data_IF_768419209444
#
_entry.id   IF_768419209444
#
_cell.length_a   1.000
_cell.length_b   1.000
_cell.length_c   1.000
_cell.angle_alpha   90.00
_cell.angle_beta   90.00
_cell.angle_gamma   90.00
#
_symmetry.space_group_name_H-M   'P 1'
#
loop_
_entity.id
_entity.type
_entity.pdbx_description
1 polymer ?
#
# COMPACT_ATOMS: atom_id res chain seq x y z
N UNK A 1 48.75 -41.43 -4.66
CA UNK A 1 48.09 -40.74 -5.10
C UNK A 1 47.12 -40.46 -4.55
N UNK A 2 46.89 -38.86 -3.82
CA UNK A 2 45.80 -37.98 -2.86
C UNK A 2 44.91 -37.75 -3.82
N UNK A 3 43.74 -37.78 -3.56
CA UNK A 3 42.49 -37.12 -4.51
C UNK A 3 42.45 -36.18 -2.91
N UNK A 4 42.81 -35.30 -3.91
CA UNK A 4 42.08 -33.45 -3.06
C UNK A 4 40.56 -33.63 -3.43
N UNK A 5 39.65 -33.60 -2.63
CA UNK A 5 38.57 -33.31 -2.95
C UNK A 5 38.22 -32.13 -2.52
N UNK A 6 37.90 -31.35 -3.84
CA UNK A 6 37.73 -29.44 -3.68
C UNK A 6 35.91 -29.32 -3.45
N UNK A 7 36.09 -29.59 -2.61
CA UNK A 7 34.51 -28.54 -1.80
C UNK A 7 34.24 -27.17 -2.20
N UNK A 8 33.74 -27.28 -3.29
CA UNK A 8 32.72 -26.01 -4.18
C UNK A 8 32.03 -25.65 -3.31
N UNK A 9 32.15 -24.64 -2.04
CA UNK A 9 31.23 -24.56 -1.69
C UNK A 9 29.88 -23.36 -2.15
N UNK A 10 29.01 -23.60 -2.57
CA UNK A 10 28.14 -22.49 -3.52
C UNK A 10 27.69 -21.57 -2.39
N UNK A 11 28.58 -19.97 -1.70
CA UNK A 11 27.48 -19.17 -1.69
C UNK A 11 26.53 -19.39 -2.26
N UNK A 12 25.18 -19.31 -1.93
CA UNK A 12 23.92 -18.64 -2.06
C UNK A 12 23.37 -17.26 -1.38
N UNK A 13 24.03 -16.27 -2.22
CA UNK A 13 23.80 -14.74 -1.70
C UNK A 13 22.72 -14.84 -2.08
N UNK A 14 21.52 -14.86 -1.23
CA UNK A 14 20.45 -14.43 -1.82
C UNK A 14 20.87 -12.87 -1.24
N UNK A 15 20.26 -12.32 -2.80
CA UNK A 15 19.85 -10.62 -2.61
C UNK A 15 18.67 -10.43 -2.29
N UNK A 16 18.33 -10.22 -0.92
CA UNK A 16 17.38 -9.97 -0.33
C UNK A 16 17.33 -8.59 -1.20
N UNK A 17 16.39 -7.97 -1.56
CA UNK A 17 15.94 -6.82 -2.29
C UNK A 17 15.61 -6.09 -1.07
N UNK A 18 16.41 -5.24 -0.89
CA UNK A 18 15.92 -4.35 0.38
C UNK A 18 15.96 -3.15 -0.18
N UNK A 19 14.43 -3.06 -0.03
CA UNK A 19 13.67 -1.44 -0.41
C UNK A 19 14.23 -0.14 0.33
N UNK A 20 14.11 0.81 -0.10
CA UNK A 20 14.47 2.43 0.68
C UNK A 20 13.18 2.41 0.81
N UNK A 21 13.74 3.13 2.99
CA UNK A 21 12.73 3.53 3.39
C UNK A 21 12.68 4.65 3.82
N UNK A 22 12.07 5.66 3.79
CA UNK A 22 12.21 7.21 4.03
C UNK A 22 11.51 7.20 5.57
N UNK A 23 12.64 7.95 5.88
CA UNK A 23 12.03 8.52 7.26
C UNK A 23 10.92 9.31 7.64
N UNK A 24 9.94 8.46 8.06
CA UNK A 24 8.48 9.32 8.19
C UNK A 24 8.57 11.05 8.95
N UNK A 25 9.52 10.91 9.67
CA UNK A 25 9.90 12.73 9.78
C UNK A 25 10.55 13.44 8.51
N UNK A 26 11.14 12.47 7.83
CA UNK A 26 11.23 13.78 6.87
C UNK A 26 10.23 13.80 5.44
N UNK A 27 9.37 13.41 5.97
CA UNK A 27 8.16 13.90 4.98
C UNK A 27 7.14 14.87 5.46
N UNK A 28 7.16 15.81 4.42
CA UNK A 28 6.49 16.58 4.64
C UNK A 28 4.75 16.33 5.37
N UNK A 29 4.63 17.73 6.12
CA UNK A 29 3.35 17.15 7.12
C UNK A 29 2.45 16.98 5.66
N UNK A 30 2.08 18.94 4.56
CA UNK A 30 1.24 18.21 3.55
C UNK A 30 1.28 17.58 3.04
N UNK A 31 2.17 16.44 3.16
CA UNK A 31 2.31 15.15 2.06
C UNK A 31 1.11 14.15 2.47
N UNK A 32 1.69 14.34 4.10
CA UNK A 32 1.06 13.05 4.97
C UNK A 32 -0.41 13.36 4.83
N UNK A 33 -0.87 14.64 4.97
CA UNK A 33 -2.14 15.03 5.73
C UNK A 33 -3.04 14.50 4.03
N UNK A 34 -2.33 15.07 2.90
CA UNK A 34 -2.80 14.70 1.39
C UNK A 34 -3.07 13.07 1.11
N UNK A 35 -1.52 12.43 1.81
CA UNK A 35 -2.20 10.66 1.30
C UNK A 35 -3.20 10.36 2.36
N UNK A 36 -3.54 10.48 3.73
CA UNK A 36 -4.22 10.21 4.64
C UNK A 36 -5.42 10.78 4.60
N UNK A 37 -5.61 12.07 4.17
CA UNK A 37 -7.22 12.28 3.48
C UNK A 37 -7.60 11.45 2.20
N UNK A 38 -7.29 11.40 1.37
CA UNK A 38 -6.84 10.47 0.08
C UNK A 38 -7.85 9.08 0.24
N UNK A 39 -6.84 8.36 1.51
CA UNK A 39 -6.81 7.04 1.96
C UNK A 39 -8.45 6.64 2.92
N UNK A 40 -8.40 8.08 3.93
CA UNK A 40 -9.79 8.16 4.53
C UNK A 40 -10.74 8.28 3.71
N UNK A 41 -10.95 9.01 2.86
CA UNK A 41 -12.03 9.14 2.50
C UNK A 41 -12.58 8.16 1.73
N UNK A 42 -11.52 7.76 0.77
CA UNK A 42 -11.88 6.08 -0.04
C UNK A 42 -12.47 5.50 1.13
N UNK A 43 -11.97 4.60 2.33
CA UNK A 43 -12.77 3.67 2.96
C UNK A 43 -13.72 4.38 3.88
N UNK A 44 -14.01 5.78 4.11
CA UNK A 44 -15.48 6.51 4.36
C UNK A 44 -16.31 6.29 3.53
N UNK A 45 -16.38 5.83 1.84
CA UNK A 45 -16.91 6.13 1.49
C UNK A 45 -17.60 4.25 1.02
N UNK A 46 -16.51 3.62 1.77
CA UNK A 46 -17.44 2.37 2.16
C UNK A 46 -18.58 1.90 3.14
N UNK A 47 -18.35 3.27 4.22
CA UNK A 47 -19.61 3.16 5.20
C UNK A 47 -20.20 3.67 5.22
N UNK A 48 -20.69 4.88 4.13
CA UNK A 48 -21.37 5.72 3.93
C UNK A 48 -22.36 5.22 2.68
N UNK A 49 -21.62 4.15 1.44
CA UNK A 49 -21.91 4.31 0.76
C UNK A 49 -22.08 4.94 -0.74
N UNK A 50 -21.49 6.49 -0.23
CA UNK A 50 -21.79 7.28 -1.16
C UNK A 50 -20.57 7.55 -2.13
N UNK A 51 -20.60 6.58 -2.91
CA UNK A 51 -19.48 6.40 -4.16
C UNK A 51 -19.72 7.74 -5.40
N UNK A 52 -18.69 8.11 -5.58
CA UNK A 52 -17.88 9.63 -6.19
C UNK A 52 -16.88 9.11 -6.92
N UNK A 53 -16.74 8.99 -8.38
CA UNK A 53 -15.77 8.53 -9.65
C UNK A 53 -14.65 9.76 -9.55
N UNK A 54 -13.97 8.94 -9.34
CA UNK A 54 -12.57 9.41 -9.21
C UNK A 54 -11.66 10.40 -10.28
N UNK A 55 -11.13 11.36 -9.93
CA UNK A 55 -11.15 12.47 -10.95
C UNK A 55 -9.15 12.28 -11.83
N UNK A 56 -9.17 12.19 -13.13
CA UNK A 56 -8.12 12.42 -13.74
C UNK A 56 -7.09 13.20 -12.80
N UNK A 57 -7.34 14.41 -12.39
CA UNK A 57 -6.56 15.48 -11.93
C UNK A 57 -5.97 14.89 -10.54
N UNK A 58 -6.92 14.03 -10.19
CA UNK A 58 -6.29 13.22 -8.57
C UNK A 58 -5.32 12.18 -8.47
N UNK A 59 -6.12 11.06 -9.11
CA UNK A 59 -5.61 10.03 -9.74
C UNK A 59 -4.88 9.79 -11.08
N UNK A 60 -3.82 8.45 -11.17
CA UNK A 60 -3.99 7.86 -12.64
C UNK A 60 -5.52 7.71 -13.54
N UNK A 61 -5.40 7.83 -14.60
CA UNK A 61 -6.18 7.17 -15.56
C UNK A 61 -6.81 5.83 -15.58
N UNK A 62 -5.76 4.98 -15.37
CA UNK A 62 -6.36 3.78 -14.89
C UNK A 62 -7.23 3.17 -13.95
N UNK A 63 -6.83 4.45 -12.41
CA UNK A 63 -7.68 4.39 -11.87
C UNK A 63 -8.53 5.37 -11.58
N UNK A 64 -9.09 6.32 -12.56
CA UNK A 64 -9.88 6.53 -12.60
C UNK A 64 -10.77 6.13 -13.28
N UNK A 65 -10.96 5.11 -13.90
CA UNK A 65 -11.89 3.78 -14.82
C UNK A 65 -12.57 3.36 -14.01
N UNK A 66 -11.54 3.13 -12.48
CA UNK A 66 -12.84 2.22 -11.66
C UNK A 66 -14.14 2.56 -11.19
N UNK A 67 -15.23 1.66 -11.84
CA UNK A 67 -16.66 1.96 -11.50
C UNK A 67 -16.54 1.69 -10.84
N UNK A 68 -17.80 2.50 -10.03
CA UNK A 68 -18.56 2.41 -9.40
C UNK A 68 -19.38 1.03 -8.53
N UNK A 69 -19.25 0.03 -9.92
CA UNK A 69 -19.92 -1.02 -9.06
C UNK A 69 -18.98 -2.01 -8.48
N UNK A 70 -17.47 -1.79 -9.07
CA UNK A 70 -15.97 -2.33 -8.77
C UNK A 70 -15.85 -1.62 -7.44
N UNK A 71 -15.74 -0.56 -7.50
CA UNK A 71 -16.00 0.46 -5.69
C UNK A 71 -16.27 -0.63 -4.96
N UNK A 72 -17.95 -0.92 -4.93
CA UNK A 72 -18.96 -0.74 -4.04
C UNK A 72 -18.97 -2.54 -4.15
N UNK A 73 -18.24 -3.24 -4.91
CA UNK A 73 -17.69 -4.84 -4.42
C UNK A 73 -16.36 -4.75 -3.63
N UNK A 74 -15.52 -4.03 -3.89
CA UNK A 74 -14.48 -3.83 -2.77
C UNK A 74 -14.43 -3.99 -1.46
N UNK A 75 -15.53 -2.62 -1.09
CA UNK A 75 -16.24 -2.10 -0.12
C UNK A 75 -17.13 -3.06 0.74
N UNK A 76 -17.57 -4.26 -0.41
CA UNK A 76 -18.17 -5.30 0.42
C UNK A 76 -17.42 -6.08 0.74
N UNK A 77 -15.81 -6.08 0.29
CA UNK A 77 -15.03 -7.54 0.32
C UNK A 77 -14.39 -7.05 1.48
N UNK A 78 -14.22 -5.76 2.34
CA UNK A 78 -13.60 -4.91 3.08
C UNK A 78 -14.56 -4.81 4.45
N UNK A 79 -15.60 -4.87 4.14
CA UNK A 79 -17.24 -4.93 5.66
C UNK A 79 -16.56 -5.86 5.56
N UNK A 80 -17.18 -7.60 4.86
CA UNK A 80 -16.82 -8.51 5.00
C UNK A 80 -15.96 -8.81 6.09
N UNK A 81 -15.09 -8.68 5.46
CA UNK A 81 -13.70 -9.55 6.21
C UNK A 81 -13.12 -8.10 7.60
N UNK A 82 -13.36 -7.38 7.68
CA UNK A 82 -13.01 -6.65 8.55
C UNK A 82 -13.54 -5.38 9.88
N UNK A 83 -15.09 -5.21 8.88
CA UNK A 83 -15.92 -4.64 9.18
C UNK A 83 -15.40 -3.27 9.09
N UNK A 84 -16.12 -2.52 9.69
CA UNK A 84 -16.36 -1.01 9.30
C UNK A 84 -14.88 0.10 9.53
N UNK A 85 -14.06 0.84 8.87
CA UNK A 85 -12.75 1.87 8.55
C UNK A 85 -13.43 2.43 9.89
N UNK A 86 -12.30 2.83 11.02
CA UNK A 86 -12.54 3.41 11.98
C UNK A 86 -11.59 4.82 11.83
N UNK A 87 -10.22 4.47 11.68
CA UNK A 87 -9.33 5.18 11.24
C UNK A 87 -7.81 4.35 10.67
N UNK A 88 -6.98 5.08 10.46
CA UNK A 88 -4.91 4.42 10.02
C UNK A 88 -4.49 5.18 10.73
N UNK A 89 -2.80 4.29 10.62
CA UNK A 89 -1.71 5.30 11.24
C UNK A 89 -0.80 4.93 10.57
N UNK A 90 -0.15 5.80 9.78
CA UNK A 90 0.91 5.89 8.98
C UNK A 90 2.29 5.00 9.97
N UNK A 91 3.01 4.12 9.44
CA UNK A 91 3.79 3.36 10.23
C UNK A 91 5.28 3.52 9.06
N UNK A 92 5.29 3.84 7.92
CA UNK A 92 6.39 4.17 7.12
C UNK A 92 6.12 4.40 5.61
N UNK A 93 7.20 4.69 5.00
CA UNK A 93 7.15 5.41 3.66
C UNK A 93 8.14 4.47 2.80
N UNK A 94 7.92 3.92 2.13
CA UNK A 94 8.85 3.38 0.85
C UNK A 94 9.18 3.45 -0.74
N UNK A 95 10.27 3.77 -0.59
CA UNK A 95 10.66 4.27 -2.17
C UNK A 95 10.65 2.53 -3.17
N UNK A 96 9.51 3.44 -3.94
CA UNK A 96 8.56 1.81 -4.86
C UNK A 96 9.16 2.89 -6.28
N UNK A 97 9.45 4.04 -6.68
CA UNK A 97 9.98 4.77 -7.50
C UNK A 97 10.33 3.91 -8.77
N UNK A 98 11.51 2.89 -8.56
CA UNK A 98 12.08 2.26 -9.74
C UNK A 98 10.65 0.87 -9.85
N UNK A 99 9.79 0.67 -9.56
CA UNK A 99 9.00 -0.48 -9.81
C UNK A 99 7.78 0.22 -10.20
N UNK A 100 7.17 1.42 -9.68
CA UNK A 100 5.96 2.01 -9.71
C UNK A 100 5.76 3.13 -10.06
N UNK A 101 6.87 4.05 -10.11
CA UNK A 101 7.27 5.15 -10.03
C UNK A 101 6.33 6.25 -8.87
N UNK A 102 6.43 5.59 -8.05
CA UNK A 102 5.73 6.00 -6.86
C UNK A 102 6.30 6.35 -5.26
N UNK A 103 5.63 6.81 -4.14
CA UNK A 103 6.21 5.85 -2.92
C UNK A 103 5.05 5.50 -1.98
N UNK A 104 5.34 4.70 -1.82
CA UNK A 104 4.47 3.38 -0.78
C UNK A 104 4.28 4.11 0.69
N UNK A 105 3.18 4.39 0.75
CA UNK A 105 2.36 4.86 2.31
C UNK A 105 1.76 3.58 3.12
N UNK A 106 1.72 3.03 4.13
CA UNK A 106 1.79 1.85 4.82
C UNK A 106 1.22 2.39 5.92
N UNK A 107 0.20 2.34 6.32
CA UNK A 107 -0.68 2.18 7.34
C UNK A 107 -1.11 1.13 8.02
N UNK A 108 -1.20 1.44 9.44
CA UNK A 108 -1.92 0.00 10.39
C UNK A 108 -3.20 0.68 9.91
N UNK A 109 -4.45 -0.27 9.89
CA UNK A 109 -5.66 0.17 9.39
C UNK A 109 -6.63 -0.49 11.25
N UNK A 110 -7.62 0.42 11.43
CA UNK A 110 -8.36 0.40 12.61
C UNK A 110 -9.48 0.25 12.05
N UNK A 111 -10.17 -1.28 12.05
CA UNK A 111 -11.35 -1.52 11.88
C UNK A 111 -11.88 -1.69 13.10
N UNK A 112 -13.49 -2.39 12.91
CA UNK A 112 -14.47 -2.69 13.81
C UNK A 112 -14.41 -3.56 14.25
N UNK A 113 -13.51 -5.48 13.41
CA UNK A 113 -12.66 -6.34 13.84
C UNK A 113 -11.56 -5.99 13.70
N UNK A 114 -10.93 -6.01 14.70
CA UNK A 114 -9.28 -6.28 14.90
C UNK A 114 -8.80 -7.58 14.81
N UNK A 115 -8.93 -8.61 15.05
CA UNK A 115 -8.37 -9.75 15.08
C UNK A 115 -7.08 -9.87 14.50
N UNK A 116 -7.42 -9.50 13.53
CA UNK A 116 -6.30 -9.49 12.39
C UNK A 116 -5.35 -7.79 12.04
N UNK A 117 -4.25 -7.59 12.28
CA UNK A 117 -3.95 -5.94 11.60
C UNK A 117 -4.02 -5.80 10.64
N UNK A 118 -4.34 -4.69 9.48
CA UNK A 118 -4.46 -4.60 8.16
C UNK A 118 -3.98 -3.34 8.35
N UNK A 119 -3.14 -3.50 6.45
CA UNK A 119 -2.32 -2.80 6.24
C UNK A 119 -3.37 -2.18 5.21
N UNK A 120 -2.88 -0.78 5.15
CA UNK A 120 -3.45 -0.03 4.00
C UNK A 120 -2.20 0.59 3.34
N UNK A 121 -2.19 0.50 1.98
CA UNK A 121 -1.40 1.08 1.07
C UNK A 121 -1.70 1.80 0.08
N UNK A 122 -0.98 2.97 0.06
CA UNK A 122 -1.28 3.99 -0.54
C UNK A 122 0.06 4.44 -1.43
N UNK A 123 -0.45 4.54 -2.95
CA UNK A 123 0.40 4.83 -3.98
C UNK A 123 0.23 6.19 -3.89
N UNK A 124 1.52 7.21 -4.07
CA UNK A 124 1.62 8.66 -4.28
C UNK A 124 2.62 8.67 -5.26
N UNK A 125 2.36 8.97 -6.64
CA UNK A 125 3.58 8.96 -7.86
C UNK A 125 4.16 10.08 -7.69
N UNK A 126 5.22 10.19 -8.52
CA UNK A 126 6.06 11.34 -8.67
C UNK A 126 5.47 12.91 -9.12
N UNK A 127 4.61 12.54 -10.01
CA UNK A 127 3.68 13.34 -10.76
C UNK A 127 2.13 13.71 -9.59
N UNK A 128 2.56 13.48 -8.55
CA UNK A 128 1.32 13.57 -7.47
C UNK A 128 -0.23 13.07 -7.38
N UNK A 129 -0.14 12.09 -8.53
CA UNK A 129 -1.20 11.26 -8.57
C UNK A 129 -1.10 10.32 -7.99
N UNK A 130 -2.30 10.02 -7.56
CA UNK A 130 -2.50 8.77 -6.98
C UNK A 130 -2.46 7.54 -7.55
N UNK A 131 -1.94 6.20 -7.46
CA UNK A 131 -1.88 5.30 -8.29
C UNK A 131 -2.54 4.20 -7.62
N UNK A 132 -2.99 3.87 -6.57
CA UNK A 132 -4.15 2.85 -5.80
C UNK A 132 -3.90 3.21 -4.66
N UNK A 133 -5.04 2.21 -3.54
CA UNK A 133 -4.74 1.87 -2.71
C UNK A 133 -5.52 0.45 -2.20
N UNK A 134 -4.70 -0.29 -1.51
CA UNK A 134 -5.16 -1.82 -1.16
C UNK A 134 -5.06 -1.82 0.45
N UNK A 135 -5.75 -2.68 0.98
CA UNK A 135 -5.85 -3.40 2.36
C UNK A 135 -5.50 -5.31 1.87
N UNK A 136 -4.72 -5.77 3.31
CA UNK A 136 -4.34 -6.29 3.03
C UNK A 136 -3.82 -6.90 4.86
N UNK A 137 -3.33 -8.07 5.08
CA UNK A 137 -2.56 -8.49 6.45
C UNK A 137 -2.01 -7.59 6.54
N UNK A 138 -1.11 -6.91 7.93
CA UNK A 138 0.42 -6.69 8.25
C UNK A 138 1.33 -7.59 8.10
N UNK A 139 2.73 -7.43 7.57
CA UNK A 139 3.53 -7.92 7.47
C UNK A 139 4.70 -6.65 7.34
N UNK A 140 5.86 -7.14 8.57
CA UNK A 140 7.12 -6.71 9.55
C UNK A 140 7.54 -5.91 8.12
N UNK A 141 8.06 -6.85 7.07
CA UNK A 141 8.66 -6.82 6.24
C UNK A 141 7.81 -6.42 4.83
N UNK A 142 8.18 -5.44 4.15
CA UNK A 142 7.51 -4.79 2.58
C UNK A 142 7.72 -5.74 1.68
N UNK A 143 6.58 -6.29 0.86
CA UNK A 143 6.83 -6.63 -0.45
C UNK A 143 6.19 -6.47 -1.22
N UNK A 144 6.59 -6.16 -2.47
CA UNK A 144 5.94 -4.96 -3.51
C UNK A 144 5.09 -5.68 -4.04
N UNK A 145 4.00 -5.09 -4.46
CA UNK A 145 2.68 -5.53 -5.20
C UNK A 145 3.12 -6.05 -6.95
N UNK A 146 2.97 -7.27 -6.84
CA UNK A 146 3.04 -8.02 -7.99
C UNK A 146 1.28 -8.16 -8.86
N UNK A 147 1.51 -7.25 -9.97
CA UNK A 147 0.19 -7.13 -10.54
C UNK A 147 0.36 -8.61 -11.31
#
# INVERSE_FOLDING_TARGET
>A
MRIISLCLIFLLVSCKTTYRRFDVSSISEKEKVKVYDFGKRLLETCKTRQFVQLSTSEVTEGLSKLSLEEMQNACDALDKTNGKFIDMKLVEVIDDTYLHNAKVYRYKGNFERNDVVREIRIWLGTNGKFHGIIWKEWLDEYTPYKK
#
